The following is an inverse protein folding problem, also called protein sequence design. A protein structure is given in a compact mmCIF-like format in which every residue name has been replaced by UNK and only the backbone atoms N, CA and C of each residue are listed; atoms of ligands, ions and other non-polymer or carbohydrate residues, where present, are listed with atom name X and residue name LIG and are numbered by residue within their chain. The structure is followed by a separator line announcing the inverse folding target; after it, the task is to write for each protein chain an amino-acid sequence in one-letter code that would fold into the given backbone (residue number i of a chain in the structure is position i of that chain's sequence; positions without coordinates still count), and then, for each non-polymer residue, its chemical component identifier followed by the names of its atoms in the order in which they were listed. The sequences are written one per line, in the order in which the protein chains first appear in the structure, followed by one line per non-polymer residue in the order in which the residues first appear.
data_IF_539083112105
#
_entry.id   IF_539083112105
#
_cell.length_a   1.000
_cell.length_b   1.000
_cell.length_c   1.000
_cell.angle_alpha   90.00
_cell.angle_beta   90.00
_cell.angle_gamma   90.00
#
_symmetry.space_group_name_H-M   'P 1'
#
loop_
_entity.id
_entity.type
_entity.pdbx_description
1 polymer ?
#
# COMPACT_ATOMS: atom_id res chain seq x y z
N UNK A 1 11.48 0.23 -26.76
CA UNK A 1 11.12 0.47 -25.43
C UNK A 1 12.11 -0.87 -24.33
N UNK A 2 12.35 -0.91 -22.95
CA UNK A 2 13.17 -1.86 -22.73
C UNK A 2 12.51 -2.83 -22.32
N UNK A 3 12.87 -4.52 -22.40
CA UNK A 3 11.93 -5.52 -21.95
C UNK A 3 11.71 -5.71 -20.98
N UNK A 4 10.90 -6.14 -20.21
CA UNK A 4 10.44 -5.92 -18.77
C UNK A 4 10.93 -7.48 -18.05
N UNK A 5 11.69 -7.47 -17.06
CA UNK A 5 12.35 -8.69 -16.38
C UNK A 5 11.12 -9.13 -15.37
N UNK A 6 11.55 -10.06 -14.56
CA UNK A 6 10.36 -10.78 -13.59
C UNK A 6 10.12 -9.47 -12.47
N UNK A 7 8.55 -9.69 -12.28
CA UNK A 7 8.12 -9.02 -11.18
C UNK A 7 8.69 -9.09 -9.74
N UNK A 8 9.34 -8.28 -9.46
CA UNK A 8 9.77 -7.79 -7.95
C UNK A 8 8.90 -8.23 -6.87
N UNK A 9 8.97 -9.47 -5.80
CA UNK A 9 7.57 -9.83 -5.16
C UNK A 9 8.57 -9.51 -3.76
N UNK A 10 7.56 -9.48 -2.49
CA UNK A 10 7.66 -9.33 -1.29
C UNK A 10 8.32 -7.85 -1.03
N UNK A 11 7.32 -7.12 -1.44
CA UNK A 11 7.18 -5.30 -1.38
C UNK A 11 6.28 -5.44 -0.60
N UNK A 12 6.41 -4.10 0.30
CA UNK A 12 5.19 -3.51 1.62
C UNK A 12 4.02 -3.53 0.39
N UNK A 13 3.08 -4.06 0.61
CA UNK A 13 1.29 -3.66 -0.01
C UNK A 13 1.50 -3.87 -1.29
N UNK A 14 2.07 -4.99 -1.94
CA UNK A 14 2.34 -5.42 -2.98
C UNK A 14 1.34 -5.80 -4.26
N UNK A 15 0.21 -6.57 -3.43
CA UNK A 15 -0.98 -6.46 -3.79
C UNK A 15 -1.93 -5.56 -4.08
N UNK A 16 -1.68 -4.18 -3.86
CA UNK A 16 -2.49 -3.20 -4.15
C UNK A 16 -1.60 -2.17 -4.87
N UNK A 17 -0.35 -2.37 -5.29
CA UNK A 17 0.54 -1.29 -5.85
C UNK A 17 0.43 -1.86 -7.25
N UNK A 18 0.98 -0.95 -8.54
CA UNK A 18 1.50 -1.67 -9.78
C UNK A 18 2.41 -2.47 -9.80
N UNK A 19 2.86 -3.78 -10.57
CA UNK A 19 3.58 -4.91 -10.64
C UNK A 19 5.13 -3.87 -10.61
N UNK A 20 6.11 -4.42 -9.59
CA UNK A 20 7.33 -3.11 -9.65
C UNK A 20 8.20 -4.21 -10.85
N UNK A 21 9.23 -3.83 -11.52
CA UNK A 21 10.30 -4.90 -12.58
C UNK A 21 11.58 -4.21 -12.40
N UNK A 22 12.52 -4.58 -11.37
CA UNK A 22 13.22 -4.04 -11.09
C UNK A 22 14.67 -3.33 -13.14
N UNK A 23 15.00 -2.59 -12.65
CA UNK A 23 16.12 -2.05 -13.58
C UNK A 23 14.89 -1.14 -15.11
N UNK A 24 13.56 -1.69 -14.82
CA UNK A 24 13.09 -1.27 -16.06
C UNK A 24 13.21 0.13 -16.06
N UNK A 25 12.64 1.46 -15.01
CA UNK A 25 12.49 2.31 -15.25
C UNK A 25 13.69 3.09 -15.60
N UNK A 26 14.79 2.56 -15.06
CA UNK A 26 15.50 2.84 -14.98
C UNK A 26 16.25 3.01 -16.53
N UNK A 27 16.12 1.76 -17.32
CA UNK A 27 16.58 1.48 -18.39
C UNK A 27 15.54 2.42 -19.71
N UNK A 28 14.07 2.61 -19.55
CA UNK A 28 13.26 3.67 -20.24
C UNK A 28 13.53 5.18 -19.92
N UNK A 29 14.07 5.27 -18.91
CA UNK A 29 14.25 7.19 -18.84
C UNK A 29 15.38 7.51 -19.47
N UNK A 30 16.21 6.09 -19.38
CA UNK A 30 17.72 6.21 -19.43
C UNK A 30 17.70 6.71 -21.06
N UNK A 31 16.92 6.28 -21.87
CA UNK A 31 16.83 6.32 -23.68
C UNK A 31 16.32 8.12 -23.23
N UNK A 32 16.07 9.13 -22.63
CA UNK A 32 15.87 10.02 -23.20
C UNK A 32 16.41 11.21 -22.26
N UNK A 33 16.80 10.57 -20.82
CA UNK A 33 17.17 11.75 -19.87
C UNK A 33 19.07 11.16 -19.29
N UNK A 34 19.80 11.65 -18.73
CA UNK A 34 21.11 11.23 -18.43
C UNK A 34 20.27 11.70 -16.59
N UNK A 35 21.73 10.64 -16.44
CA UNK A 35 22.07 11.07 -14.87
C UNK A 35 22.12 12.33 -13.87
N UNK A 36 21.26 12.66 -13.07
CA UNK A 36 20.99 14.17 -12.64
C UNK A 36 20.32 14.80 -13.22
N UNK A 37 19.42 14.55 -14.34
CA UNK A 37 18.11 15.31 -14.66
C UNK A 37 16.98 15.26 -13.72
N UNK A 38 16.06 15.97 -13.42
CA UNK A 38 14.75 15.71 -12.91
C UNK A 38 13.74 15.16 -13.71
N UNK A 39 12.98 14.03 -13.25
CA UNK A 39 12.18 13.37 -13.47
C UNK A 39 10.66 13.49 -12.47
N UNK A 40 9.44 14.06 -13.22
CA UNK A 40 8.49 13.94 -12.10
C UNK A 40 7.66 12.78 -12.48
N UNK A 41 6.81 12.82 -10.77
CA UNK A 41 5.86 11.36 -11.20
C UNK A 41 4.89 11.77 -10.29
N UNK A 42 3.82 11.93 -11.03
CA UNK A 42 2.74 12.86 -10.48
C UNK A 42 1.67 12.21 -9.84
N UNK A 43 1.70 11.33 -9.41
CA UNK A 43 1.33 10.06 -8.56
C UNK A 43 1.59 9.31 -7.74
N UNK A 44 3.12 8.82 -7.48
CA UNK A 44 3.52 8.21 -6.51
C UNK A 44 2.42 6.62 -6.26
N UNK A 45 2.57 6.05 -7.70
CA UNK A 45 1.45 4.73 -7.64
C UNK A 45 2.29 3.99 -7.30
N UNK A 46 3.29 3.84 -7.78
CA UNK A 46 4.62 2.74 -7.77
C UNK A 46 6.23 3.71 -7.01
N UNK A 47 5.93 3.64 -5.58
CA UNK A 47 6.87 4.07 -4.91
C UNK A 47 8.38 3.40 -5.57
N UNK A 48 8.32 2.16 -5.76
CA UNK A 48 9.60 1.27 -6.13
C UNK A 48 10.49 1.25 -7.34
N UNK A 49 9.32 2.54 -8.12
CA UNK A 49 10.00 2.99 -9.53
C UNK A 49 10.48 4.37 -9.41
N UNK A 50 10.34 5.18 -8.30
CA UNK A 50 10.89 6.47 -7.82
C UNK A 50 12.40 5.88 -7.05
N UNK A 51 12.38 5.35 -6.14
CA UNK A 51 13.23 4.67 -5.53
C UNK A 51 14.27 4.24 -6.16
N UNK A 52 13.98 3.27 -7.37
CA UNK A 52 14.99 2.93 -8.19
C UNK A 52 15.44 4.09 -9.41
N UNK A 53 14.51 5.53 -9.90
CA UNK A 53 15.27 6.29 -10.26
C UNK A 53 16.16 7.40 -9.29
N UNK A 54 16.41 7.47 -8.54
CA UNK A 54 16.78 8.23 -7.22
C UNK A 54 18.02 7.15 -6.78
N UNK A 55 18.21 5.84 -6.59
CA UNK A 55 19.45 5.22 -6.89
C UNK A 55 20.28 5.37 -7.80
N UNK A 56 20.18 5.31 -9.57
CA UNK A 56 20.18 5.51 -10.46
C UNK A 56 20.79 7.12 -11.09
N UNK A 57 20.58 8.02 -10.13
CA UNK A 57 21.26 9.33 -9.75
C UNK A 57 20.33 10.17 -10.76
N UNK A 58 19.24 10.18 -10.74
CA UNK A 58 18.04 11.26 -10.93
C UNK A 58 17.44 11.90 -9.66
N UNK A 59 17.24 12.78 -10.34
CA UNK A 59 16.36 14.07 -8.93
C UNK A 59 15.00 13.40 -9.47
N UNK A 60 13.99 12.64 -8.36
CA UNK A 60 12.66 12.47 -9.09
C UNK A 60 11.96 13.98 -7.80
N UNK A 61 10.78 14.19 -8.49
CA UNK A 61 10.14 14.87 -7.98
C UNK A 61 8.57 14.14 -7.68
N UNK A 62 8.39 13.98 -6.68
CA UNK A 62 7.05 12.73 -6.40
C UNK A 62 6.17 13.69 -5.62
N UNK A 63 4.70 13.43 -6.54
CA UNK A 63 3.86 13.99 -5.35
C UNK A 63 2.53 12.97 -5.32
N UNK A 64 2.79 12.83 -3.78
CA UNK A 64 1.94 11.74 -3.37
C UNK A 64 0.20 12.26 -2.50
N UNK A 65 -0.58 12.09 -3.20
CA UNK A 65 -1.55 11.78 -2.49
C UNK A 65 -2.00 11.25 -1.44
N UNK A 66 -1.39 10.27 -1.54
CA UNK A 66 -2.07 9.12 -0.55
C UNK A 66 -0.93 8.65 0.57
N UNK A 67 -1.26 9.26 1.60
CA UNK A 67 -0.24 9.26 2.55
C UNK A 67 0.65 8.13 3.31
N UNK A 68 0.09 6.85 3.00
CA UNK A 68 0.41 5.43 2.86
C UNK A 68 1.71 5.40 1.86
N UNK A 69 1.19 5.84 0.44
CA UNK A 69 2.29 5.63 -0.03
C UNK A 69 3.63 6.42 0.01
N UNK A 70 2.89 7.72 0.23
CA UNK A 70 4.21 9.10 0.70
C UNK A 70 5.14 7.95 2.18
N UNK A 71 4.86 7.18 2.97
CA UNK A 71 5.41 6.98 3.83
C UNK A 71 5.80 5.74 3.45
N UNK A 72 5.28 4.69 2.51
CA UNK A 72 6.35 3.48 2.02
C UNK A 72 7.26 4.09 1.38
N UNK A 73 7.09 5.08 0.59
CA UNK A 73 8.72 5.93 -0.16
C UNK A 73 9.54 6.61 0.72
N UNK A 74 9.21 6.94 1.88
CA UNK A 74 10.33 7.35 2.93
C UNK A 74 11.06 6.80 3.93
N UNK A 75 10.12 5.59 3.94
CA UNK A 75 10.61 4.44 5.26
C UNK A 75 11.67 3.61 4.19
N UNK A 76 11.34 3.00 3.33
CA UNK A 76 12.18 2.50 1.98
C UNK A 76 13.35 3.77 1.61
N UNK A 77 13.21 4.69 1.42
CA UNK A 77 14.39 5.78 1.30
C UNK A 77 15.20 5.58 2.17
N UNK A 78 14.52 5.74 3.50
CA UNK A 78 15.87 5.46 4.50
C UNK A 78 16.72 4.26 4.56
N UNK A 79 16.81 3.65 3.87
CA UNK A 79 17.09 2.28 4.16
C UNK A 79 17.41 1.24 5.21
N UNK A 80 15.68 0.85 5.98
CA UNK A 80 16.00 -0.02 6.98
C UNK A 80 16.76 -1.01 7.18
N UNK A 81 17.52 -1.17 7.88
CA UNK A 81 18.24 -2.53 8.12
C UNK A 81 17.68 -3.56 8.64
N UNK A 82 18.08 -4.64 8.36
CA UNK A 82 17.38 -6.16 9.25
C UNK A 82 17.72 -5.70 10.75
N UNK A 83 18.72 -5.07 11.59
CA UNK A 83 18.85 -5.03 12.11
C UNK A 83 18.38 -4.02 13.62
N UNK A 84 18.15 -3.18 12.59
CA UNK A 84 17.44 -1.45 13.14
C UNK A 84 16.00 -2.24 13.30
N UNK A 85 15.24 -3.15 12.56
CA UNK A 85 13.79 -3.33 12.44
C UNK A 85 13.57 -4.54 13.05
N UNK A 86 14.61 -5.42 13.77
CA UNK A 86 14.83 -6.46 14.47
C UNK A 86 15.02 -5.97 16.12
N UNK A 87 16.01 -4.80 16.36
CA UNK A 87 16.03 -4.50 17.30
C UNK A 87 14.46 -3.66 17.79
N UNK A 88 13.77 -2.89 17.08
CA UNK A 88 12.72 -2.29 17.31
C UNK A 88 11.64 -3.13 17.49
N UNK A 89 11.84 -4.13 16.49
CA UNK A 89 10.59 -5.71 17.13
C UNK A 89 10.83 -5.84 18.32
N UNK A 90 12.21 -6.49 19.13
CA UNK A 90 12.68 -7.53 20.55
C UNK A 90 12.23 -5.83 21.49
N UNK A 91 12.69 -4.51 21.35
CA UNK A 91 11.54 -3.80 22.14
C UNK A 91 10.27 -4.06 22.35
N UNK A 92 9.57 -3.91 21.54
CA UNK A 92 8.51 -3.74 21.25
C UNK A 92 7.73 -5.32 21.73
N UNK A 93 8.57 -6.44 21.63
CA UNK A 93 7.82 -7.66 22.34
C UNK A 93 8.15 -8.13 23.67
N UNK A 94 9.58 -7.07 24.15
CA UNK A 94 9.64 -6.95 25.90
C UNK A 94 8.86 -6.04 26.44
N UNK A 95 8.36 -5.24 25.90
CA UNK A 95 7.19 -4.21 26.27
C UNK A 95 6.15 -4.85 27.40
N UNK A 96 5.60 -4.49 28.38
CA UNK A 96 5.23 -5.00 29.46
C UNK A 96 3.58 -4.62 29.13
N UNK A 97 2.94 -5.61 29.55
CA UNK A 97 1.27 -5.21 29.32
C UNK A 97 0.50 -5.18 30.89
N UNK A 98 -0.43 -4.26 31.07
CA UNK A 98 -0.98 -4.09 31.98
C UNK A 98 -1.48 -5.28 33.61
N UNK A 99 -0.93 -6.17 32.83
CA UNK A 99 -0.84 -7.73 33.88
C UNK A 99 0.53 -7.88 34.37
N UNK A 100 1.30 -7.38 33.78
CA UNK A 100 2.75 -7.59 33.96
C UNK A 100 3.72 -8.57 32.96
N UNK A 101 2.98 -9.13 32.31
CA UNK A 101 3.11 -10.33 30.98
C UNK A 101 3.48 -9.36 29.91
N UNK A 102 4.92 -10.14 29.03
CA UNK A 102 5.41 -9.30 27.75
C UNK A 102 4.44 -8.97 26.74
N UNK A 103 4.26 -8.43 25.84
CA UNK A 103 3.38 -7.91 24.66
C UNK A 103 3.54 -9.46 23.97
N UNK A 104 4.60 -10.19 23.35
CA UNK A 104 4.80 -11.18 23.01
C UNK A 104 4.01 -12.72 23.47
N UNK A 105 3.86 -12.34 25.04
CA UNK A 105 3.52 -13.68 25.36
C UNK A 105 1.80 -13.26 25.19
N UNK A 106 1.33 -11.85 25.76
CA UNK A 106 0.54 -11.45 25.35
C UNK A 106 -0.28 -11.85 24.24
N UNK A 107 0.71 -11.86 23.07
CA UNK A 107 -0.63 -11.79 21.79
C UNK A 107 0.09 -13.43 21.60
N UNK A 108 1.13 -13.76 21.54
CA UNK A 108 0.63 -15.78 21.04
C UNK A 108 -0.26 -16.28 22.24
N UNK A 109 -0.47 -16.03 23.49
CA UNK A 109 -1.65 -16.85 23.99
C UNK A 109 -3.33 -16.41 23.42
N UNK A 110 -3.52 -16.29 22.52
CA UNK A 110 -4.78 -15.74 21.30
C UNK A 110 -4.86 -17.28 20.46
N UNK A 111 -3.81 -17.37 20.18
CA UNK A 111 -3.18 -18.63 19.30
C UNK A 111 -2.40 -20.04 19.67
N UNK A 112 -3.03 -19.92 21.17
CA UNK A 112 -2.24 -21.44 21.68
C UNK A 112 -3.46 -22.53 22.28
N UNK A 113 -3.13 -23.52 21.37
CA UNK A 113 -4.10 -24.77 22.13
C UNK A 113 -3.57 -25.85 22.63
N UNK A 114 -3.60 -27.03 23.58
CA UNK A 114 -2.93 -28.40 23.39
C UNK A 114 -2.84 -29.00 22.44
N UNK A 115 -1.60 -29.56 22.51
CA UNK A 115 -1.17 -30.55 20.63
C UNK A 115 -1.94 -31.56 21.21
N UNK A 116 -2.98 -32.06 19.86
CA UNK A 116 -3.44 -33.44 19.95
C UNK A 116 -2.45 -34.10 19.92
N UNK A 117 -1.18 -34.43 19.43
CA UNK A 117 -0.34 -35.50 19.55
C UNK A 117 0.30 -35.55 20.05
N UNK A 118 1.14 -35.06 21.09
CA UNK A 118 1.90 -34.95 22.51
C UNK A 118 1.35 -33.68 23.82
N UNK A 119 0.02 -33.62 23.85
CA UNK A 119 -0.59 -32.41 24.99
C UNK A 119 0.29 -31.01 25.54
N UNK A 120 1.36 -30.84 23.92
CA UNK A 120 2.65 -29.47 24.98
C UNK A 120 1.57 -28.53 24.13
N UNK A 121 1.86 -27.26 24.04
CA UNK A 121 1.30 -25.83 23.68
C UNK A 121 1.63 -26.13 22.44
N UNK A 122 0.30 -26.23 21.19
CA UNK A 122 0.81 -26.17 19.64
C UNK A 122 0.22 -24.26 19.33
N UNK A 123 0.62 -23.82 18.03
CA UNK A 123 0.40 -22.51 18.05
C UNK A 123 -0.85 -22.88 16.89
N UNK A 124 -1.70 -21.73 16.87
CA UNK A 124 -2.88 -21.53 15.66
C UNK A 124 -1.73 -20.35 14.89
N UNK A 125 -1.55 -21.13 13.64
CA UNK A 125 -0.92 -20.20 12.43
C UNK A 125 -1.98 -18.93 12.16
N UNK A 126 -3.44 -20.12 11.66
CA UNK A 126 -4.18 -19.68 11.11
C UNK A 126 -5.47 -20.14 11.44
N UNK A 127 -6.48 -18.87 11.16
CA UNK A 127 -8.01 -19.40 11.02
C UNK A 127 -8.70 -19.28 9.95
N UNK A 128 -9.15 -20.38 9.36
CA UNK A 128 -9.84 -20.42 8.27
C UNK A 128 -11.37 -20.26 8.09
N UNK A 129 -12.06 -19.20 7.17
CA UNK A 129 -13.28 -18.68 7.46
C UNK A 129 -13.91 -18.94 5.93
N UNK A 130 -15.12 -19.89 6.32
CA UNK A 130 -16.07 -19.60 5.30
C UNK A 130 -17.15 -17.78 5.35
N UNK A 131 -17.23 -17.08 4.29
CA UNK A 131 -18.05 -16.23 4.43
C UNK A 131 -19.71 -15.96 5.06
N UNK A 132 -20.32 -17.40 5.53
CA UNK A 132 -21.74 -17.07 5.61
C UNK A 132 -21.68 -18.09 6.83
N UNK A 133 -20.22 -17.78 7.51
CA UNK A 133 -19.97 -18.90 8.99
C UNK A 133 -19.46 -17.84 10.21
N UNK A 134 -20.11 -17.88 11.40
CA UNK A 134 -19.81 -16.79 12.59
C UNK A 134 -18.49 -17.65 13.04
N UNK A 135 -18.06 -18.49 13.08
CA UNK A 135 -16.77 -18.98 13.29
C UNK A 135 -16.40 -19.58 12.11
N UNK A 136 -14.82 -19.71 13.07
CA UNK A 136 -13.73 -20.37 11.39
C UNK A 136 -14.50 -21.89 11.31
N UNK A 137 -13.72 -22.07 10.64
CA UNK A 137 -14.55 -23.63 9.61
C UNK A 137 -12.90 -24.92 9.87
N UNK A 138 -11.83 -23.91 9.99
CA UNK A 138 -10.28 -24.73 10.27
C UNK A 138 -9.62 -23.82 10.92
N UNK A 139 -8.76 -24.78 11.66
CA UNK A 139 -7.98 -24.23 12.33
C UNK A 139 -6.42 -24.73 12.05
N UNK A 140 -5.41 -24.24 11.26
CA UNK A 140 -4.10 -24.07 11.27
C UNK A 140 -3.08 -24.42 11.88
N UNK A 141 -2.45 -25.38 12.51
CA UNK A 141 -1.80 -25.55 13.77
C UNK A 141 -0.16 -26.06 13.55
N UNK A 142 0.56 -25.33 14.11
CA UNK A 142 1.69 -26.33 14.41
C UNK A 142 2.21 -26.40 15.92
N UNK A 143 2.91 -27.46 16.22
CA UNK A 143 3.07 -27.98 17.46
C UNK A 143 5.18 -27.33 17.05
N UNK A 144 5.68 -26.70 18.12
CA UNK A 144 7.41 -26.28 18.30
C UNK A 144 7.91 -27.47 19.08
N UNK A 145 7.12 -28.70 19.82
CA UNK A 145 8.11 -29.34 20.75
C UNK A 145 7.87 -30.83 19.53
N UNK A 146 6.43 -31.33 19.24
CA UNK A 146 6.68 -32.63 18.41
C UNK A 146 6.92 -32.67 17.01
N UNK A 147 6.61 -31.47 16.43
CA UNK A 147 6.87 -31.05 14.79
C UNK A 147 5.25 -30.98 14.40
N UNK A 148 4.30 -31.63 15.08
CA UNK A 148 2.68 -31.51 14.72
C UNK A 148 2.30 -30.96 13.28
N UNK A 149 1.59 -30.83 12.29
CA UNK A 149 1.77 -29.67 11.46
C UNK A 149 0.53 -30.66 10.75
N UNK A 150 -1.02 -29.33 11.14
CA UNK A 150 -2.52 -30.10 10.43
C UNK A 150 -3.14 -29.08 10.43
N UNK A 151 -4.29 -29.62 9.67
CA UNK A 151 -5.64 -28.44 9.86
C UNK A 151 -6.61 -29.35 10.20
N UNK A 152 -6.96 -28.92 11.60
CA UNK A 152 -8.08 -29.59 12.45
C UNK A 152 -9.35 -28.57 11.97
N UNK A 153 -10.49 -29.20 11.91
CA UNK A 153 -12.07 -28.71 12.34
C UNK A 153 -11.94 -28.09 13.20
N UNK A 154 -12.40 -26.72 13.44
CA UNK A 154 -12.94 -25.57 13.71
C UNK A 154 -14.29 -26.47 14.87
N UNK A 155 -14.07 -27.72 15.72
CA UNK A 155 -15.10 -28.09 16.53
C UNK A 155 -15.39 -26.88 18.04
N UNK A 156 -16.42 -27.19 18.49
CA UNK A 156 -16.87 -26.30 19.71
C UNK A 156 -15.39 -26.48 20.74
N UNK A 157 -15.63 -27.92 20.82
CA UNK A 157 -14.46 -27.97 21.74
C UNK A 157 -12.85 -27.63 21.41
N UNK A 158 -12.80 -27.41 20.56
CA UNK A 158 -11.28 -27.24 19.82
C UNK A 158 -11.37 -25.66 19.82
N UNK A 159 -12.30 -24.86 19.19
CA UNK A 159 -12.10 -23.25 20.01
C UNK A 159 -12.22 -22.62 21.39
N UNK A 160 -12.99 -23.82 22.36
CA UNK A 160 -13.31 -23.57 23.49
C UNK A 160 -11.59 -23.82 24.48
N UNK A 161 -10.65 -24.36 23.56
CA UNK A 161 -9.24 -24.69 24.48
C UNK A 161 -8.58 -22.90 23.82
N UNK A 162 -9.02 -22.11 22.77
CA UNK A 162 -8.04 -21.11 22.42
C UNK A 162 -8.84 -19.54 23.38
N UNK A 163 -7.43 -19.30 23.99
CA UNK A 163 -7.95 -17.92 24.90
C UNK A 163 -9.63 -17.13 24.33
N UNK A 164 -10.51 -16.74 24.97
CA UNK A 164 -11.55 -16.22 25.10
C UNK A 164 -11.08 -14.81 24.43
N UNK A 165 -11.78 -13.83 23.68
CA UNK A 165 -11.46 -12.61 23.27
C UNK A 165 -12.19 -11.73 24.88
N UNK A 166 -11.33 -10.95 24.90
CA UNK A 166 -12.07 -9.33 25.00
C UNK A 166 -13.21 -9.27 24.42
N UNK A 167 -14.15 -7.77 25.02
CA UNK A 167 -15.05 -7.33 24.49
C UNK A 167 -14.62 -6.65 23.05
N UNK A 168 -15.47 -7.27 22.10
CA UNK A 168 -15.14 -7.03 20.96
C UNK A 168 -16.31 -5.38 20.56
N UNK A 169 -17.35 -5.00 21.09
CA UNK A 169 -18.08 -3.68 21.09
C UNK A 169 -17.12 -2.68 21.28
N UNK A 170 -16.61 -2.78 22.87
CA UNK A 170 -15.84 -1.72 23.10
C UNK A 170 -13.80 -1.32 22.26
N UNK A 171 -13.80 -2.65 21.61
CA UNK A 171 -12.16 -2.39 20.66
C UNK A 171 -13.26 -1.95 19.59
N UNK A 172 -14.19 -2.25 18.94
CA UNK A 172 -14.95 -1.98 17.88
C UNK A 172 -15.05 -0.17 18.16
N UNK A 173 -15.62 0.45 19.04
CA UNK A 173 -16.18 1.69 19.33
C UNK A 173 -14.97 2.31 19.48
N UNK A 174 -13.63 2.00 19.95
CA UNK A 174 -12.77 2.57 20.06
C UNK A 174 -11.91 2.87 18.85
N UNK A 175 -11.53 2.09 18.15
CA UNK A 175 -11.37 1.51 16.39
C UNK A 175 -11.93 2.70 15.64
N UNK A 176 -13.23 2.92 15.77
CA UNK A 176 -13.67 3.69 15.25
C UNK A 176 -13.81 5.56 15.15
N UNK A 177 -13.92 5.83 16.49
CA UNK A 177 -13.39 6.99 17.03
C UNK A 177 -11.68 7.78 16.49
N UNK A 178 -10.80 6.60 16.53
CA UNK A 178 -9.85 7.02 15.72
C UNK A 178 -10.13 7.14 14.92
N UNK A 179 -10.45 6.51 13.77
CA UNK A 179 -11.01 6.44 12.42
C UNK A 179 -11.77 7.69 11.90
N UNK A 180 -12.59 7.96 12.95
CA UNK A 180 -14.10 9.31 12.46
C UNK A 180 -14.56 9.74 13.27
N UNK A 181 -14.47 11.26 13.68
CA UNK A 181 -15.00 11.52 14.86
C UNK A 181 -16.88 11.44 14.53
N UNK A 182 -17.45 11.30 15.71
CA UNK A 182 -19.07 10.60 15.97
C UNK A 182 -20.46 11.65 14.71
N UNK A 183 -20.08 12.67 14.40
CA UNK A 183 -20.94 13.48 12.81
C UNK A 183 -20.20 13.60 11.71
N UNK A 184 -18.68 12.85 11.98
CA UNK A 184 -18.27 13.04 10.43
C UNK A 184 -18.85 12.10 9.36
N UNK A 185 -18.93 12.18 8.06
CA UNK A 185 -19.49 11.66 6.73
C UNK A 185 -18.48 10.40 6.58
N UNK A 186 -17.45 10.39 7.05
CA UNK A 186 -16.41 9.24 6.98
C UNK A 186 -16.78 8.44 7.91
N UNK A 187 -17.16 8.13 9.12
CA UNK A 187 -17.70 7.39 10.16
C UNK A 187 -18.55 6.03 9.98
N UNK A 188 -19.13 6.27 8.88
CA UNK A 188 -19.79 5.12 8.10
C UNK A 188 -19.40 4.32 7.28
N UNK A 189 -18.44 4.76 6.35
CA UNK A 189 -17.63 4.80 5.61
C UNK A 189 -16.10 3.77 6.84
N UNK A 190 -15.99 4.29 7.60
CA UNK A 190 -14.76 3.67 8.34
C UNK A 190 -15.03 2.81 9.14
N UNK A 191 -16.33 2.70 9.59
CA UNK A 191 -17.29 1.82 10.38
C UNK A 191 -17.19 -0.08 9.19
N UNK A 192 -17.49 0.16 8.32
CA UNK A 192 -17.67 -0.44 7.15
C UNK A 192 -16.13 -1.58 6.74
N UNK A 193 -14.87 -0.76 6.93
CA UNK A 193 -13.81 -1.05 6.33
C UNK A 193 -13.76 -1.36 7.50
N UNK A 194 -14.00 -1.46 9.32
CA UNK A 194 -13.42 -2.25 10.21
C UNK A 194 -13.85 -3.60 10.30
N UNK A 195 -15.13 -3.67 9.81
CA UNK A 195 -15.90 -5.06 9.29
C UNK A 195 -14.95 -6.21 8.69
N UNK A 196 -14.06 -5.53 8.34
CA UNK A 196 -13.20 -6.30 7.44
C UNK A 196 -12.14 -7.02 8.39
N UNK A 197 -12.16 -6.96 9.60
CA UNK A 197 -11.44 -7.53 10.66
C UNK A 197 -12.16 -8.11 11.43
N UNK A 198 -11.32 -9.01 12.06
CA UNK A 198 -12.06 -10.27 12.59
C UNK A 198 -12.25 -9.76 13.88
N UNK A 199 -12.83 -9.98 14.79
CA UNK A 199 -12.98 -9.25 16.59
C UNK A 199 -11.56 -9.44 17.00
N UNK A 200 -10.95 -10.93 16.51
CA UNK A 200 -9.04 -11.02 16.97
C UNK A 200 -8.23 -10.22 16.50
N UNK A 201 -8.34 -9.94 15.16
CA UNK A 201 -7.61 -9.00 14.66
C UNK A 201 -7.51 -7.89 14.93
N UNK A 202 -8.70 -7.27 14.68
CA UNK A 202 -9.27 -5.75 15.81
C UNK A 202 -8.46 -6.15 16.87
N UNK A 203 -8.92 -6.03 18.02
CA UNK A 203 -7.92 -6.47 19.37
C UNK A 203 -6.92 -6.44 19.33
N UNK A 204 -6.66 -7.07 18.99
CA UNK A 204 -4.97 -7.82 18.90
C UNK A 204 -4.17 -6.50 17.88
N UNK A 205 -4.50 -5.43 16.64
CA UNK A 205 -4.09 -4.53 16.09
C UNK A 205 -4.35 -3.27 17.04
N UNK A 206 -5.05 -3.51 17.97
CA UNK A 206 -5.18 -2.15 18.86
C UNK A 206 -4.63 -1.97 20.10
N UNK A 207 -3.92 -3.31 20.23
CA UNK A 207 -3.03 -3.72 21.52
C UNK A 207 -2.14 -2.94 20.99
N UNK A 208 -1.59 -3.52 19.27
CA UNK A 208 -0.13 -3.15 18.65
C UNK A 208 -0.14 -1.75 18.88
N UNK A 209 -1.02 -1.21 18.30
CA UNK A 209 -1.70 0.57 18.18
C UNK A 209 -0.74 1.02 19.77
N UNK A 210 -1.27 0.87 20.65
CA UNK A 210 -0.87 1.07 21.89
C UNK A 210 0.32 1.53 22.11
N UNK A 211 0.84 0.04 21.91
CA UNK A 211 2.31 -0.65 22.27
C UNK A 211 3.28 0.40 21.50
N UNK A 212 2.87 0.84 19.98
CA UNK A 212 3.89 1.37 19.31
C UNK A 212 3.76 2.88 19.77
N UNK A 213 2.76 3.47 20.08
CA UNK A 213 3.05 4.96 20.94
C UNK A 213 3.58 4.79 22.48
N UNK A 214 4.14 3.94 22.81
CA UNK A 214 4.85 4.42 24.23
C UNK A 214 5.75 4.83 24.15
N UNK A 215 6.10 6.19 24.80
CA UNK A 215 6.98 7.05 24.93
C UNK A 215 8.42 6.37 25.08
N UNK A 216 9.21 5.06 25.52
CA UNK A 216 10.37 4.82 25.40
C UNK A 216 11.04 4.62 24.20
N UNK A 217 9.53 4.67 22.80
CA UNK A 217 10.44 3.78 21.22
C UNK A 217 11.33 5.70 21.00
N UNK A 218 12.09 5.48 20.21
CA UNK A 218 13.15 6.95 19.30
C UNK A 218 11.68 6.87 18.62
N UNK A 219 12.17 8.21 17.57
CA UNK A 219 11.11 8.14 16.75
C UNK A 219 11.14 7.68 15.34
N UNK A 220 12.31 7.13 15.40
CA UNK A 220 12.86 6.35 14.42
C UNK A 220 12.58 4.82 14.67
N UNK A 221 12.66 4.37 15.67
CA UNK A 221 12.23 2.89 16.04
C UNK A 221 10.26 3.44 15.93
N UNK A 222 9.96 4.08 16.22
CA UNK A 222 8.83 4.26 15.77
C UNK A 222 7.85 4.49 14.40
N UNK A 223 8.55 5.09 13.63
CA UNK A 223 8.31 4.76 12.39
C UNK A 223 8.65 3.78 11.75
N UNK A 224 9.55 2.82 12.01
CA UNK A 224 9.87 1.63 11.85
C UNK A 224 8.66 0.62 12.35
N UNK A 225 8.50 0.47 13.30
CA UNK A 225 7.01 0.24 14.41
C UNK A 225 5.77 0.38 13.25
N UNK A 226 5.41 1.52 13.07
CA UNK A 226 4.61 1.98 12.27
C UNK A 226 4.26 1.65 10.69
N UNK A 227 5.80 1.08 9.98
CA UNK A 227 5.80 0.60 9.14
C UNK A 227 5.69 -1.35 8.92
N UNK A 228 5.75 -1.96 10.37
CA UNK A 228 5.42 -3.34 10.40
C UNK A 228 4.16 -3.53 10.64
N UNK A 229 3.33 -2.11 11.49
CA UNK A 229 2.06 -2.04 11.65
C UNK A 229 1.27 -2.06 9.82
N UNK A 230 1.63 -1.41 9.37
CA UNK A 230 0.79 -0.91 8.19
C UNK A 230 0.72 -2.51 7.42
N UNK A 231 1.72 -3.19 7.29
CA UNK A 231 1.76 -4.49 6.43
C UNK A 231 1.34 -5.84 7.58
N UNK A 232 1.56 -5.42 8.60
CA UNK A 232 0.28 -6.72 9.48
C UNK A 232 -0.89 -6.09 9.41
N UNK A 233 -1.65 -4.89 9.30
CA UNK A 233 -2.77 -4.48 9.36
C UNK A 233 -3.23 -5.25 7.89
N UNK A 234 -2.68 -4.92 6.66
CA UNK A 234 -2.80 -5.67 5.89
C UNK A 234 -2.90 -7.09 6.06
N UNK A 235 -2.37 -7.92 6.54
CA UNK A 235 -2.17 -9.80 6.34
C UNK A 235 -3.26 -9.88 7.17
N UNK A 236 -3.77 -8.88 8.16
CA UNK A 236 -5.06 -9.65 9.09
C UNK A 236 -6.62 -9.01 8.72
N UNK A 237 -6.48 -8.20 7.67
CA UNK A 237 -7.97 -8.73 7.11
C UNK A 237 -8.10 -9.54 6.19
N UNK A 238 -9.36 -9.83 6.32
CA UNK A 238 -10.33 -10.68 5.42
C UNK A 238 -10.68 -10.91 4.35
N UNK A 239 -9.54 -10.22 3.50
CA UNK A 239 -9.33 -9.91 2.03
C UNK A 239 -8.57 -11.18 1.66
N UNK A 240 -7.70 -11.82 2.23
CA UNK A 240 -6.92 -12.75 1.66
C UNK A 240 -7.98 -14.34 1.63
N UNK A 241 -7.81 -14.53 0.44
CA UNK A 241 -8.71 -15.75 0.05
C UNK A 241 -7.82 -16.94 1.00
N UNK A 242 -8.52 -18.01 0.70
CA UNK A 242 -8.24 -18.99 0.87
C UNK A 242 -8.68 -20.17 0.16
N UNK A 243 -7.99 -21.12 -0.41
CA UNK A 243 -6.52 -21.20 -0.56
C UNK A 243 -5.69 -19.69 -0.98
N UNK A 244 -4.48 -19.57 -0.49
CA UNK A 244 -3.81 -18.69 -1.02
C UNK A 244 -3.71 -18.90 -2.00
N UNK A 245 -3.58 -17.18 -2.68
CA UNK A 245 -3.42 -17.21 -4.20
C UNK A 245 -2.67 -16.17 -4.79
N UNK A 246 -2.99 -15.08 -5.58
CA UNK A 246 -2.76 -13.90 -6.46
C UNK A 246 -3.95 -13.05 -6.05
N UNK A 247 -3.89 -12.70 -4.84
CA UNK A 247 -5.20 -11.85 -4.39
C UNK A 247 -4.89 -10.15 -4.83
N UNK A 248 -5.36 -9.48 -5.97
CA UNK A 248 -5.52 -7.99 -5.79
C UNK A 248 -6.77 -7.56 -5.83
N UNK A 249 -7.14 -7.44 -4.35
CA UNK A 249 -8.58 -6.89 -4.46
C UNK A 249 -8.42 -5.61 -4.99
N UNK A 250 -9.80 -5.24 -5.58
CA UNK A 250 -10.28 -3.96 -6.02
C UNK A 250 -11.30 -3.44 -5.58
N UNK A 251 -11.71 -4.23 -4.72
CA UNK A 251 -13.51 -3.82 -3.79
C UNK A 251 -12.69 -4.54 -2.47
N UNK A 252 -13.87 -4.02 -1.67
CA UNK A 252 -14.43 -4.23 -0.10
C UNK A 252 -14.88 -5.77 0.10
N UNK A 253 -15.02 -6.45 -0.64
CA UNK A 253 -15.71 -7.72 -0.76
C UNK A 253 -14.82 -9.15 -0.15
N UNK A 254 -15.48 -9.48 0.68
CA UNK A 254 -14.63 -11.08 1.12
C UNK A 254 -14.96 -12.10 0.19
N UNK A 255 -13.87 -12.85 -0.12
CA UNK A 255 -13.42 -14.19 -0.86
C UNK A 255 -14.85 -14.80 -0.01
N UNK A 256 -15.40 -16.23 -0.73
CA UNK A 256 -15.78 -17.52 0.09
C UNK A 256 -15.61 -17.79 1.25
N UNK A 257 -14.13 -18.32 0.89
CA UNK A 257 -13.25 -18.30 2.11
C UNK A 257 -12.14 -17.89 2.29
N UNK A 258 -11.38 -17.58 3.50
CA UNK A 258 -10.38 -16.15 4.04
C UNK A 258 -10.04 -16.61 5.26
N UNK A 259 -8.59 -16.71 5.05
CA UNK A 259 -7.83 -16.48 6.27
C UNK A 259 -7.73 -15.25 6.94
N UNK A 260 -7.99 -15.58 8.53
CA UNK A 260 -7.12 -15.13 9.41
C UNK A 260 -5.72 -15.51 9.66
N UNK A 261 -5.10 -14.93 9.52
CA UNK A 261 -3.22 -14.94 9.88
C UNK A 261 -3.33 -14.56 11.73
N UNK A 262 -2.55 -15.64 12.35
CA UNK A 262 -1.37 -15.27 13.21
C UNK A 262 -1.22 -13.25 13.40
N UNK A 263 -1.16 -12.78 14.05
CA UNK A 263 -0.78 -11.32 14.45
C UNK A 263 1.17 -11.81 14.56
N UNK A 264 1.23 -12.33 15.11
CA UNK A 264 2.51 -12.38 15.60
C UNK A 264 3.41 -12.92 14.50
N UNK A 265 2.88 -14.13 13.39
CA UNK A 265 3.73 -14.38 12.27
C UNK A 265 3.23 -13.37 11.46
N UNK A 266 2.22 -12.67 11.31
CA UNK A 266 2.72 -11.31 10.48
C UNK A 266 3.42 -9.87 10.89
N UNK A 267 3.46 -10.02 11.72
CA UNK A 267 4.70 -9.12 12.35
C UNK A 267 5.87 -9.61 11.88
N UNK A 268 6.53 -11.09 12.31
CA UNK A 268 7.57 -11.62 11.68
C UNK A 268 7.58 -11.07 10.14
N UNK A 269 6.70 -11.93 9.64
CA UNK A 269 6.93 -11.72 7.94
C UNK A 269 7.04 -10.39 7.26
N UNK A 270 6.48 -9.28 8.03
CA UNK A 270 6.78 -7.86 8.12
C UNK A 270 7.71 -7.57 7.90
N UNK A 271 9.15 -8.01 8.80
CA UNK A 271 10.33 -7.08 8.88
C UNK A 271 11.11 -7.60 7.69
N UNK A 272 10.38 -8.78 7.01
CA UNK A 272 11.57 -9.15 5.68
C UNK A 272 11.00 -7.93 4.77
N UNK A 273 9.89 -7.67 4.51
CA UNK A 273 8.86 -6.66 3.50
C UNK A 273 9.79 -5.27 3.60
N UNK A 274 10.32 -4.82 4.94
CA UNK A 274 10.61 -3.29 5.30
C UNK A 274 12.47 -3.19 5.09
N UNK A 275 12.88 -4.47 4.81
CA UNK A 275 14.42 -4.86 4.55
C UNK A 275 14.78 -4.19 3.60
N UNK A 276 15.76 -2.95 3.25
CA UNK A 276 16.74 -2.51 2.05
C UNK A 276 17.85 -2.76 2.09
N UNK A 277 18.43 -3.28 1.42
CA UNK A 277 19.89 -3.63 1.55
C UNK A 277 21.03 -2.76 0.76
N UNK A 278 20.06 -2.12 -0.20
CA UNK A 278 20.35 -0.83 -0.58
C UNK A 278 21.12 0.59 -0.01
N UNK A 279 22.21 1.51 -0.46
CA UNK A 279 22.19 2.73 0.43
C UNK A 279 21.18 3.41 0.46
N UNK A 280 20.75 4.16 1.66
CA UNK A 280 20.10 5.44 1.99
C UNK A 280 19.87 5.96 0.70
N UNK A 281 18.81 6.73 0.09
CA UNK A 281 18.17 7.76 -0.83
C UNK A 281 18.33 9.05 -0.21
N UNK A 282 18.96 9.86 -0.16
CA UNK A 282 18.57 11.65 0.23
C UNK A 282 17.15 11.77 -0.12
N UNK A 283 15.96 11.80 0.64
CA UNK A 283 14.65 12.12 0.36
C UNK A 283 14.42 13.70 1.23
N UNK A 284 13.84 15.03 0.50
CA UNK A 284 13.72 15.65 1.32
C UNK A 284 12.20 15.92 0.74
N UNK A 285 11.26 16.80 2.14
CA UNK A 285 10.30 17.39 1.50
C UNK A 285 10.07 18.56 0.69
N UNK A 286 9.49 18.77 -0.75
CA UNK A 286 9.58 19.93 -1.38
C UNK A 286 9.42 20.91 -0.46
N UNK A 287 10.25 22.02 -0.97
CA UNK A 287 10.69 22.74 -2.00
C UNK A 287 12.28 22.15 -1.79
N UNK A 288 12.43 21.12 -1.13
CA UNK A 288 13.81 20.91 -0.92
C UNK A 288 14.50 20.19 -1.84
N UNK A 289 15.54 20.36 -2.59
CA UNK A 289 16.31 19.90 -3.76
C UNK A 289 16.96 18.73 -3.31
N UNK A 290 17.23 17.66 -3.76
CA UNK A 290 17.74 16.72 -3.57
C UNK A 290 19.67 16.88 -4.51
N UNK A 291 20.42 16.43 -4.35
CA UNK A 291 21.83 15.95 -4.22
C UNK A 291 21.86 16.04 -6.37
N UNK A 292 22.53 16.55 -6.88
CA UNK A 292 22.76 16.43 -8.32
C UNK A 292 22.95 14.48 -8.52
N UNK A 293 23.89 13.98 -7.65
CA UNK A 293 23.90 12.27 -7.58
C UNK A 293 22.42 11.72 -7.52
N UNK A 294 21.43 12.45 -7.79
CA UNK A 294 19.86 11.19 -7.18
C UNK A 294 19.59 11.51 -5.78
N UNK A 295 18.15 11.72 -6.23
CA UNK A 295 17.12 11.85 -4.67
C UNK A 295 16.14 12.18 -4.87
N UNK A 296 14.90 12.20 -4.35
CA UNK A 296 13.82 12.67 -4.21
C UNK A 296 13.36 13.65 -3.28
N UNK A 297 12.84 14.62 -3.94
CA UNK A 297 11.97 15.31 -3.50
C UNK A 297 10.48 15.51 -3.75
N UNK A 298 10.01 15.14 -2.29
CA UNK A 298 8.53 14.25 -1.98
C UNK A 298 7.54 15.95 -1.41
N UNK A 299 6.45 15.83 -3.02
CA UNK A 299 5.21 16.94 -2.18
C UNK A 299 4.00 15.75 -1.47
N UNK A 300 3.88 15.83 -0.93
CA UNK A 300 2.52 15.28 -0.02
C UNK A 300 1.15 16.09 -0.04
N UNK A 301 0.60 15.97 -1.13
CA UNK A 301 -0.36 16.94 -2.16
C UNK A 301 -0.51 16.40 -3.28
N UNK A 302 -1.75 16.93 -3.82
CA UNK A 302 -2.05 16.85 -5.38
C UNK A 302 -1.01 17.76 -6.00
N UNK A 303 -0.90 17.32 -7.17
CA UNK A 303 0.00 17.72 -7.94
C UNK A 303 -0.50 19.04 -8.40
N UNK A 304 -1.89 19.12 -9.30
CA UNK A 304 -2.56 20.84 -8.96
C UNK A 304 -2.21 21.57 -7.82
N UNK A 305 -1.86 21.42 -6.97
CA UNK A 305 -1.21 22.06 -5.69
C UNK A 305 -0.12 22.40 -5.37
N UNK A 306 1.10 21.75 -6.35
CA UNK A 306 1.84 21.95 -6.75
C UNK A 306 2.32 23.66 -6.69
N UNK A 307 3.06 24.44 -5.75
CA UNK A 307 3.18 25.62 -6.09
C UNK A 307 4.84 25.75 -6.09
N UNK A 308 5.54 27.18 -6.41
CA UNK A 308 6.63 27.28 -6.94
C UNK A 308 7.63 26.13 -7.11
N UNK A 309 7.51 25.80 -8.53
CA UNK A 309 8.63 25.14 -9.33
C UNK A 309 9.57 26.43 -9.51
N UNK A 310 10.91 26.27 -9.02
CA UNK A 310 12.23 27.16 -9.52
C UNK A 310 12.72 27.24 -10.49
N UNK A 311 11.90 26.67 -11.98
CA UNK A 311 12.02 26.49 -13.08
C UNK A 311 10.71 25.89 -13.40
N UNK A 312 9.52 26.23 -14.60
CA UNK A 312 8.52 25.55 -14.76
C UNK A 312 8.55 24.47 -15.79
N UNK A 313 10.13 24.55 -16.28
CA UNK A 313 10.21 23.77 -17.45
C UNK A 313 11.77 22.78 -16.96
N UNK A 314 12.05 22.66 -15.73
CA UNK A 314 13.13 22.13 -15.08
C UNK A 314 13.17 20.81 -15.42
N UNK A 315 12.06 20.11 -15.85
CA UNK A 315 11.58 18.09 -15.77
C UNK A 315 12.20 17.82 -17.21
N UNK A 316 13.14 17.18 -17.06
CA UNK A 316 13.17 16.14 -18.69
C UNK A 316 12.30 15.54 -19.06
N UNK A 317 12.11 14.89 -18.27
CA UNK A 317 10.40 13.86 -18.45
C UNK A 317 9.46 13.79 -17.51
N UNK A 318 8.67 13.44 -17.62
CA UNK A 318 7.30 12.90 -16.14
C UNK A 318 7.79 11.28 -16.21
N UNK A 319 7.65 10.55 -16.04
CA UNK A 319 6.89 9.05 -15.60
C UNK A 319 6.44 8.60 -14.67
N UNK A 320 5.61 7.66 -15.15
CA UNK A 320 4.53 7.15 -13.68
C UNK A 320 3.99 5.96 -14.02
N UNK A 321 3.53 4.92 -13.54
CA UNK A 321 2.73 3.14 -13.24
C UNK A 321 1.69 4.68 -13.12
N UNK A 322 0.61 4.23 -14.04
CA UNK A 322 -1.36 5.11 -13.54
C UNK A 322 -1.92 4.56 -12.49
N UNK A 323 -2.04 4.87 -11.33
CA UNK A 323 -3.28 4.52 -10.44
C UNK A 323 -3.97 3.53 -11.31
N UNK A 324 -4.42 2.18 -10.25
CA UNK A 324 -5.63 1.81 -10.83
C UNK A 324 -7.04 2.30 -9.83
N UNK A 325 -8.06 2.18 -10.56
CA UNK A 325 -8.91 2.83 -9.49
C UNK A 325 -9.09 1.26 -8.29
N UNK A 326 -9.23 1.65 -7.34
CA UNK A 326 -9.05 0.74 -6.18
C UNK A 326 -9.79 0.98 -4.91
N UNK A 327 -10.94 0.54 -4.22
CA UNK A 327 -11.22 0.97 -3.66
C UNK A 327 -11.30 0.57 -2.11
N UNK A 328 -10.24 -0.98 -2.07
CA UNK A 328 -10.16 -1.61 -1.13
C UNK A 328 -8.78 -0.85 -0.48
N UNK A 329 -7.82 -1.04 -1.55
CA UNK A 329 -6.76 -0.20 -0.89
C UNK A 329 -6.80 1.25 -0.62
N UNK A 330 -7.55 2.18 -1.05
CA UNK A 330 -8.05 3.49 -0.60
C UNK A 330 -8.89 3.31 0.71
N UNK A 331 -9.83 2.58 0.85
CA UNK A 331 -10.73 2.39 2.53
C UNK A 331 -9.89 1.69 3.34
N UNK A 332 -8.82 0.61 3.09
CA UNK A 332 -7.73 0.37 4.14
C UNK A 332 -7.06 1.44 4.41
N UNK A 333 -6.42 1.93 3.45
CA UNK A 333 -5.57 3.22 3.62
C UNK A 333 -5.98 4.22 4.63
N UNK A 334 -7.16 4.59 4.01
CA UNK A 334 -8.05 5.43 5.07
C UNK A 334 -7.89 4.91 6.59
N UNK A 335 -8.23 4.02 6.79
CA UNK A 335 -8.25 3.35 8.05
C UNK A 335 -6.88 3.21 8.67
N UNK A 336 -5.95 3.16 8.13
CA UNK A 336 -4.31 2.91 8.48
C UNK A 336 -3.87 4.35 8.88
N UNK A 337 -4.36 5.45 7.65
CA UNK A 337 -3.92 6.61 8.09
C UNK A 337 -4.41 6.98 9.55
N UNK A 338 -6.11 6.53 9.83
CA UNK A 338 -6.63 7.48 10.89
C UNK A 338 -5.82 6.55 12.08
N UNK A 339 -5.66 5.65 12.13
CA UNK A 339 -4.80 4.56 13.30
C UNK A 339 -3.56 5.18 13.63
N UNK A 340 -2.64 5.34 12.57
CA UNK A 340 -1.12 5.74 12.63
C UNK A 340 -0.56 6.73 12.76
N UNK A 341 -2.07 8.06 12.15
CA UNK A 341 -1.27 9.43 12.23
C UNK A 341 -2.50 10.75 12.47
N UNK A 342 -3.66 9.67 12.76
CA UNK A 342 -4.23 10.53 13.02
C UNK A 342 -5.47 11.01 12.12
N UNK A 343 -7.00 11.26 12.61
CA UNK A 343 -7.97 11.27 11.42
C UNK A 343 -7.47 12.77 10.80
N UNK A 344 -7.24 13.63 10.95
CA UNK A 344 -6.52 14.83 10.71
C UNK A 344 -6.01 14.46 8.78
N UNK A 345 -5.02 13.20 8.92
CA UNK A 345 -4.41 13.09 7.96
C UNK A 345 -4.94 12.33 7.10
N UNK A 346 -6.32 11.64 6.88
CA UNK A 346 -7.22 11.86 5.94
C UNK A 346 -7.48 12.32 4.74
N UNK A 347 -7.32 13.73 4.87
CA UNK A 347 -7.63 15.26 4.49
C UNK A 347 -7.65 14.93 2.86
N UNK A 348 -6.52 14.63 2.61
CA UNK A 348 -6.00 14.22 1.28
C UNK A 348 -6.58 12.87 0.35
N UNK A 349 -7.48 12.35 0.92
CA UNK A 349 -7.67 10.74 0.54
C UNK A 349 -9.72 11.36 1.17
N UNK A 350 -9.90 12.27 1.81
CA UNK A 350 -11.21 12.88 1.94
C UNK A 350 -12.77 12.81 0.65
N UNK A 351 -12.09 13.27 0.10
CA UNK A 351 -12.82 13.60 -1.18
C UNK A 351 -13.12 11.68 -1.77
N UNK A 352 -12.10 11.39 -2.02
CA UNK A 352 -12.20 9.71 -2.95
C UNK A 352 -12.67 8.64 -1.76
N UNK A 353 -12.45 9.04 -0.40
CA UNK A 353 -13.61 7.53 0.46
C UNK A 353 -15.32 8.45 0.26
N UNK A 354 -15.23 9.47 0.69
CA UNK A 354 -16.71 9.99 0.39
C UNK A 354 -17.64 9.84 -0.65
N UNK A 355 -16.94 9.18 -2.03
CA UNK A 355 -17.50 8.34 -2.87
C UNK A 355 -17.90 7.43 -2.91
N UNK A 356 -19.47 7.96 -3.15
CA UNK A 356 -20.31 6.40 -3.91
C UNK A 356 -19.85 5.20 -4.81
N UNK A 357 -19.44 6.04 -5.71
CA UNK A 357 -18.75 4.91 -7.20
C UNK A 357 -17.33 5.44 -7.57
N UNK A 358 -16.78 3.91 -7.76
CA UNK A 358 -15.89 4.03 -8.33
C UNK A 358 -15.65 3.78 -9.96
N UNK A 359 -16.21 4.43 -11.01
CA UNK A 359 -16.59 3.48 -12.26
C UNK A 359 -15.50 4.27 -12.73
N UNK A 360 -15.41 3.68 -13.80
CA UNK A 360 -14.60 3.79 -15.02
C UNK A 360 -14.46 5.73 -15.71
N UNK A 361 -15.57 5.39 -15.89
CA UNK A 361 -15.72 7.57 -16.26
C UNK A 361 -15.05 8.37 -15.31
N UNK A 362 -15.22 8.02 -14.08
CA UNK A 362 -14.54 8.97 -13.17
C UNK A 362 -12.98 8.58 -12.96
N UNK A 363 -12.60 7.42 -12.74
CA UNK A 363 -11.39 7.10 -13.08
C UNK A 363 -10.42 8.25 -14.13
N UNK A 364 -10.88 7.85 -15.64
CA UNK A 364 -10.60 8.63 -16.83
C UNK A 364 -10.44 10.23 -16.63
N UNK A 365 -11.83 10.49 -16.06
CA UNK A 365 -11.70 12.22 -15.81
C UNK A 365 -10.55 12.16 -14.92
N UNK A 366 -10.44 11.59 -13.71
CA UNK A 366 -9.59 11.96 -12.97
C UNK A 366 -7.62 11.90 -12.97
N UNK A 367 -7.69 10.80 -13.94
CA UNK A 367 -6.23 10.98 -15.33
C UNK A 367 -6.04 11.87 -15.72
N UNK A 368 -7.06 12.42 -16.17
CA UNK A 368 -7.00 14.02 -16.93
C UNK A 368 -7.27 14.54 -16.31
N UNK A 369 -7.87 14.99 -15.01
CA UNK A 369 -7.13 16.11 -14.31
C UNK A 369 -5.57 16.44 -14.17
N UNK A 370 -5.14 14.99 -14.24
CA UNK A 370 -3.81 15.11 -13.34
C UNK A 370 -2.41 15.44 -14.40
N UNK A 371 -2.65 15.24 -15.30
CA UNK A 371 -2.30 14.88 -16.89
C UNK A 371 -2.31 16.34 -16.99
N UNK A 372 -3.44 16.98 -17.49
CA UNK A 372 -3.46 18.28 -17.86
C UNK A 372 -2.50 19.60 -17.55
N UNK A 373 -2.05 19.00 -16.22
CA UNK A 373 -1.21 20.15 -15.23
C UNK A 373 0.44 19.93 -15.98
N UNK A 374 0.43 18.43 -16.60
CA UNK A 374 2.04 18.21 -17.19
C UNK A 374 2.68 19.25 -18.31
N UNK A 375 1.57 20.09 -19.60
CA UNK A 375 2.18 21.39 -20.11
C UNK A 375 2.15 22.02 -19.67
N UNK A 376 1.89 22.35 -18.31
CA UNK A 376 2.58 23.62 -17.36
C UNK A 376 4.28 22.91 -16.79
N UNK A 377 4.65 22.13 -16.75
CA UNK A 377 6.46 21.44 -16.38
C UNK A 377 6.88 21.12 -17.36
N UNK A 378 6.46 21.01 -18.59
CA UNK A 378 6.87 19.91 -19.40
C UNK A 378 7.23 21.27 -20.73
N UNK A 379 8.62 20.90 -21.32
CA UNK A 379 8.98 21.28 -22.78
C UNK A 379 8.43 20.26 -23.83
N UNK A 380 7.49 21.06 -24.78
CA UNK A 380 6.84 20.02 -25.97
C UNK A 380 7.36 18.79 -26.49
N UNK A 381 8.78 18.84 -26.31
CA UNK A 381 9.61 17.70 -26.93
C UNK A 381 9.86 16.73 -25.67
N UNK A 382 9.80 17.12 -24.67
CA UNK A 382 10.04 16.34 -23.51
C UNK A 382 8.88 14.82 -23.09
N UNK A 383 9.38 13.99 -23.03
CA UNK A 383 8.60 12.95 -22.78
C UNK A 383 7.71 12.78 -21.84
N UNK A 384 6.31 11.70 -22.06
CA UNK A 384 5.82 11.60 -20.89
C UNK A 384 5.76 9.99 -21.15
N UNK A 385 6.01 9.31 -20.21
CA UNK A 385 6.17 7.83 -19.97
C UNK A 385 5.33 7.04 -18.80
N UNK A 386 3.91 6.48 -19.32
CA UNK A 386 3.16 5.69 -18.81
C UNK A 386 3.17 4.76 -18.59
N UNK A 387 3.44 3.79 -17.39
CA UNK A 387 2.97 2.37 -17.53
C UNK A 387 1.37 1.88 -16.70
N UNK A 388 0.91 0.83 -17.40
CA UNK A 388 -0.40 0.10 -16.95
C UNK A 388 -0.06 -1.00 -16.96
N UNK A 389 -0.22 -1.60 -15.31
CA UNK A 389 0.11 -2.51 -14.42
C UNK A 389 -1.10 -3.93 -14.75
N UNK A 390 -1.44 -3.72 -15.86
CA UNK A 390 -2.66 -4.95 -15.79
C UNK A 390 -3.17 -4.49 -17.20
N UNK A 391 -3.16 -5.44 -17.84
CA UNK A 391 -3.90 -5.62 -19.11
C UNK A 391 -5.35 -5.56 -18.93
N UNK A 392 -6.23 -4.88 -18.19
CA UNK A 392 -7.45 -4.66 -18.16
C UNK A 392 -8.06 -3.86 -19.26
N UNK A 393 -9.20 -4.52 -19.74
CA UNK A 393 -9.52 -3.16 -21.32
C UNK A 393 -9.90 -2.33 -20.68
N UNK A 394 -10.39 -2.18 -19.54
CA UNK A 394 -10.94 -0.47 -19.04
C UNK A 394 -10.28 0.18 -18.29
N UNK A 395 -9.36 -0.52 -17.79
CA UNK A 395 -8.53 0.34 -17.29
C UNK A 395 -7.16 1.00 -18.31
N UNK A 396 -6.92 0.14 -18.99
CA UNK A 396 -6.44 0.99 -20.19
C UNK A 396 -6.76 1.40 -21.28
N UNK A 397 -7.96 1.39 -21.77
CA UNK A 397 -8.93 2.40 -22.23
C UNK A 397 -9.08 4.19 -21.58
N UNK A 398 -9.14 3.53 -20.14
CA UNK A 398 -9.30 4.65 -19.17
C UNK A 398 -7.96 5.41 -19.13
N UNK A 399 -6.88 4.49 -19.02
CA UNK A 399 -5.64 5.31 -18.91
C UNK A 399 -5.43 6.28 -20.47
N UNK A 400 -5.53 5.66 -21.32
CA UNK A 400 -5.20 5.70 -22.87
C UNK A 400 -6.13 7.15 -23.28
N UNK A 401 -7.32 7.14 -22.76
CA UNK A 401 -8.40 8.34 -23.08
C UNK A 401 -7.83 9.42 -22.22
N UNK A 402 -7.54 8.79 -20.93
CA UNK A 402 -7.53 10.20 -20.32
C UNK A 402 -6.20 10.99 -20.31
N UNK A 403 -5.08 10.43 -21.03
CA UNK A 403 -4.16 11.23 -21.64
C UNK A 403 -4.04 11.64 -22.81
N UNK A 404 -5.00 10.47 -23.79
CA UNK A 404 -5.98 12.01 -24.91
C UNK A 404 -6.52 13.27 -24.30
N UNK A 405 -7.57 12.88 -23.94
CA UNK A 405 -8.35 14.11 -23.08
C UNK A 405 -7.54 15.34 -22.75
N UNK A 406 -6.25 14.75 -21.74
CA UNK A 406 -5.25 15.99 -21.53
C UNK A 406 -4.47 16.42 -22.43
N UNK A 407 -5.04 15.94 -23.88
CA UNK A 407 -3.57 17.05 -24.95
C UNK A 407 -2.85 16.13 -25.42
N UNK A 408 -2.61 15.13 -24.54
CA UNK A 408 -1.39 14.05 -25.11
C UNK A 408 -1.03 13.58 -26.58
N UNK A 409 -0.66 13.23 -27.28
CA UNK A 409 -0.38 12.46 -28.10
C UNK A 409 0.44 11.07 -28.34
N UNK A 410 -0.13 9.89 -28.59
CA UNK A 410 0.71 8.92 -28.17
C UNK A 410 1.85 8.79 -29.24
N UNK A 411 2.73 8.49 -28.88
CA UNK A 411 4.19 8.38 -29.66
C UNK A 411 4.55 6.92 -30.32
N UNK A 412 4.43 6.08 -29.04
CA UNK A 412 4.74 4.64 -29.03
C UNK A 412 4.41 3.78 -28.10
N UNK A 413 3.79 2.68 -28.24
CA UNK A 413 3.35 1.57 -26.91
C UNK A 413 4.21 0.52 -27.49
N UNK A 414 4.48 -0.63 -25.79
CA UNK A 414 4.67 -1.86 -26.14
C UNK A 414 3.79 -2.49 -25.14
N UNK A 415 3.54 -3.80 -25.50
CA UNK A 415 2.61 -4.74 -24.51
C UNK A 415 3.59 -5.82 -24.51
N UNK A 416 3.77 -6.17 -23.21
CA UNK A 416 4.11 -7.66 -22.82
C UNK A 416 2.34 -8.29 -22.61
N UNK A 417 2.20 -9.20 -22.88
CA UNK A 417 1.76 -10.21 -22.32
C UNK A 417 1.58 -11.11 -21.57
N UNK A 418 2.88 -11.75 -21.43
CA UNK A 418 3.14 -12.58 -19.95
C UNK A 418 3.01 -12.00 -18.62
N UNK A 419 3.53 -10.62 -18.95
CA UNK A 419 3.83 -9.74 -17.28
C UNK A 419 2.44 -8.67 -17.19
N UNK A 420 1.66 -8.90 -18.50
CA UNK A 420 0.19 -8.43 -18.52
C UNK A 420 0.29 -6.99 -17.94
N UNK A 421 1.49 -6.11 -18.83
CA UNK A 421 1.39 -4.65 -18.45
C UNK A 421 1.42 -4.05 -20.23
N UNK A 422 1.42 -2.47 -20.11
CA UNK A 422 1.77 -2.00 -21.00
C UNK A 422 2.13 -0.67 -20.90
N UNK A 423 3.17 -0.58 -21.44
CA UNK A 423 4.24 0.78 -21.31
C UNK A 423 3.67 2.12 -22.79
N UNK A 424 3.75 3.11 -22.36
CA UNK A 424 3.67 4.26 -23.55
C UNK A 424 4.21 5.54 -23.22
N UNK A 425 4.52 5.91 -25.06
CA UNK A 425 5.20 7.02 -24.80
C UNK A 425 4.43 8.47 -25.42
N UNK A 426 4.27 9.37 -24.95
CA UNK A 426 3.76 10.54 -24.68
C UNK A 426 3.87 11.64 -25.35
N UNK A 427 4.07 12.45 -26.09
CA UNK A 427 4.58 14.01 -26.27
C UNK A 427 3.48 15.03 -26.01
N UNK A 428 3.33 16.20 -25.24
CA UNK A 428 2.54 17.02 -25.50
C UNK A 428 2.53 17.67 -27.14
N UNK A 429 0.68 17.85 -27.27
CA UNK A 429 0.30 17.84 -28.60
C UNK A 429 0.40 19.28 -29.10
N UNK A 430 1.35 19.55 -30.53
CA UNK A 430 1.78 21.28 -30.65
C UNK A 430 -0.01 22.04 -30.91
N UNK A 431 -0.87 21.07 -30.88
CA UNK A 431 -2.15 21.79 -31.45
C UNK A 431 -3.23 21.45 -30.15
N UNK A 432 -3.87 22.40 -30.26
CA UNK A 432 -4.98 21.94 -29.17
C UNK A 432 -6.03 20.99 -29.79
N UNK A 433 -6.37 19.56 -28.58
CA UNK A 433 -7.01 19.19 -28.98
C UNK A 433 -8.64 19.47 -29.23
N UNK A 434 -9.30 19.24 -30.34
CA UNK A 434 -10.77 19.71 -30.46
C UNK A 434 -11.42 18.40 -29.56
N UNK A 435 -11.98 18.84 -29.16
CA UNK A 435 -13.14 18.36 -27.48
C UNK A 435 -13.75 17.34 -28.39
N UNK A 436 -13.27 15.92 -27.88
CA UNK A 436 -13.70 14.40 -28.68
C UNK A 436 -15.01 14.30 -27.66
N UNK A 437 -15.95 15.62 -27.86
CA UNK A 437 -17.64 15.49 -27.15
C UNK A 437 -18.31 15.15 -27.29
N UNK A 438 -18.32 14.76 -28.76
CA UNK A 438 -19.80 14.37 -29.34
C UNK A 438 -20.15 13.11 -29.72
N UNK A 439 -18.91 12.07 -29.55
CA UNK A 439 -18.44 10.94 -30.59
C UNK A 439 -18.71 9.70 -30.06
N UNK A 440 -18.85 9.56 -28.61
CA UNK A 440 -19.05 8.55 -27.61
C UNK A 440 -20.79 8.71 -26.78
N UNK A 441 -21.65 8.15 -27.67
CA UNK A 441 -22.55 7.30 -26.80
C UNK A 441 -22.18 5.94 -26.92
N UNK A 442 -21.99 5.38 -25.72
CA UNK A 442 -21.49 4.23 -25.37
C UNK A 442 -22.91 3.78 -25.52
N UNK A 443 -23.12 2.76 -26.27
CA UNK A 443 -24.20 1.83 -25.97
C UNK A 443 -23.87 0.95 -25.25
#
# INVERSE_FOLDING_TARGET
MPGQGQTQTGLPLERFLPPHFPGMATSWVGQFAEPGSWILDPFCADPFTDLELARSGYRVLVTANNPVAAFILEVLASAPSSTELGDAFQTLADLRMSAGERFEDYIKSFYQLPCPQCDQTAEVTAFIWEEDHSEPQILQITCPHCGFSADLPATAQVLQSVKALPSYALHRSRALELAASPNDPLRSVMDEVIRFYSPRALILLQALLNKISDPSFTERQRTLLQALFLTTADQMNQLWAYPLGRNRPHQLIRPPAYQETNLWHALLRSLNLWQVQEPEIVLKPWPGIPPQKGGISLFRGRLRELDLLPDPHMFSLAMAALPRRNQAYWHLSGLWISWLWGKEALSPLRHSLLRQRYDWTWHTYALTKVLLHLPKMLQPENPILLQIGELDQLFMLSGLLGAQEAGLQMQTYAMDGEESTLQTVWSLSSTTPEPIGQSLQIC
#
